data_IF_098366351249
#
_entry.id   IF_098366351249
#
_cell.length_a   1.000
_cell.length_b   1.000
_cell.length_c   1.000
_cell.angle_alpha   90.00
_cell.angle_beta   90.00
_cell.angle_gamma   90.00
#
_symmetry.space_group_name_H-M   'P 1'
#
loop_
_entity.id
_entity.type
_entity.pdbx_description
1 polymer ?
#
# COMPACT_ATOMS: atom_id res chain seq x y z
N UNK A 1 3.95 0.69 -19.56
CA UNK A 1 4.20 0.31 -18.04
C UNK A 1 2.45 0.54 -17.86
N UNK A 2 1.74 1.51 -18.59
CA UNK A 2 0.17 1.52 -18.65
C UNK A 2 -0.81 -0.10 -18.03
N UNK A 3 -0.64 -0.91 -19.56
CA UNK A 3 -1.07 -1.89 -18.86
C UNK A 3 -0.59 -3.16 -18.26
N UNK A 4 0.56 -2.66 -17.99
CA UNK A 4 0.77 -3.46 -16.16
C UNK A 4 0.05 -2.67 -14.93
N UNK A 5 0.57 -1.34 -14.77
CA UNK A 5 0.25 -1.06 -13.56
C UNK A 5 -1.72 -1.31 -13.30
N UNK A 6 -2.21 -1.26 -14.41
CA UNK A 6 -3.75 -1.74 -14.34
C UNK A 6 -4.08 -3.18 -14.22
N UNK A 7 -2.98 -4.21 -14.77
CA UNK A 7 -2.80 -5.57 -13.92
C UNK A 7 -2.56 -5.43 -13.10
N UNK A 8 -1.80 -4.94 -12.41
CA UNK A 8 -1.33 -4.83 -10.47
C UNK A 8 -2.70 -4.13 -9.83
N UNK A 9 -2.67 -3.01 -10.47
CA UNK A 9 -4.12 -2.16 -10.16
C UNK A 9 -5.56 -3.38 -9.59
N UNK A 10 -5.75 -4.41 -10.40
CA UNK A 10 -6.76 -5.30 -10.54
C UNK A 10 -6.37 -6.30 -9.38
N UNK A 11 -5.04 -6.77 -9.90
CA UNK A 11 -4.64 -8.14 -8.84
C UNK A 11 -4.89 -7.77 -7.47
N UNK A 12 -3.92 -6.20 -7.21
CA UNK A 12 -4.03 -5.77 -5.61
C UNK A 12 -5.80 -5.66 -5.11
N UNK A 13 -6.43 -4.99 -5.96
CA UNK A 13 -8.01 -5.23 -5.60
C UNK A 13 -8.37 -6.49 -5.28
N UNK A 14 -8.15 -7.51 -6.16
CA UNK A 14 -9.08 -8.99 -6.03
C UNK A 14 -8.43 -9.27 -4.92
N UNK A 15 -7.27 -9.36 -4.92
CA UNK A 15 -6.15 -9.94 -3.30
C UNK A 15 -6.65 -9.43 -2.26
N UNK A 16 -6.91 -7.83 -1.97
CA UNK A 16 -8.00 -6.97 -0.98
C UNK A 16 -9.27 -7.26 -0.36
N UNK A 17 -9.99 -8.18 -1.77
CA UNK A 17 -11.64 -8.64 -1.52
C UNK A 17 -11.13 -9.77 -1.08
N UNK A 18 -10.32 -10.68 -1.45
CA UNK A 18 -10.09 -12.07 -0.85
C UNK A 18 -9.58 -11.88 0.41
N UNK A 19 -8.87 -10.89 0.77
CA UNK A 19 -8.52 -10.63 3.02
C UNK A 19 -9.38 -10.06 3.39
N UNK A 20 -10.35 -9.31 2.83
CA UNK A 20 -11.59 -8.78 3.35
C UNK A 20 -12.69 -9.70 3.80
N UNK A 21 -12.94 -11.12 3.40
CA UNK A 21 -13.59 -12.36 3.45
C UNK A 21 -13.03 -13.02 5.26
N UNK A 22 -11.92 -12.57 5.23
CA UNK A 22 -10.71 -13.12 6.77
C UNK A 22 -10.86 -12.29 7.92
N UNK A 23 -11.03 -10.90 7.70
CA UNK A 23 -11.02 -9.88 8.44
C UNK A 23 -11.39 -10.17 10.23
N UNK A 24 -11.97 -10.80 9.71
CA UNK A 24 -12.91 -11.47 11.24
C UNK A 24 -11.90 -12.28 12.24
N UNK A 25 -11.37 -13.54 11.26
CA UNK A 25 -10.07 -14.35 11.54
C UNK A 25 -8.99 -13.91 12.14
N UNK A 26 -8.49 -12.93 11.78
CA UNK A 26 -7.23 -11.84 12.06
C UNK A 26 -7.25 -11.89 13.72
N UNK A 27 -6.19 -11.64 14.31
CA UNK A 27 -6.16 -11.34 15.67
C UNK A 27 -6.33 -10.34 15.80
N UNK A 28 -6.54 -9.16 15.14
CA UNK A 28 -6.87 -7.80 14.92
C UNK A 28 -7.88 -7.10 13.87
N UNK A 29 -9.08 -7.93 14.01
CA UNK A 29 -10.20 -7.42 12.92
C UNK A 29 -10.28 -5.89 12.73
N UNK A 30 -10.00 -5.15 13.33
CA UNK A 30 -10.04 -3.61 13.04
C UNK A 30 -9.04 -3.37 12.21
N UNK A 31 -7.72 -3.69 12.65
CA UNK A 31 -6.26 -3.53 11.65
C UNK A 31 -6.45 -4.05 10.04
N UNK A 32 -7.37 -5.64 10.66
CA UNK A 32 -7.37 -6.22 9.12
C UNK A 32 -8.54 -5.36 8.20
N UNK A 33 -9.75 -4.74 9.09
CA UNK A 33 -10.52 -4.10 8.36
C UNK A 33 -9.31 -2.66 7.53
N UNK A 34 -8.67 -2.18 8.16
CA UNK A 34 -7.84 -1.35 7.98
C UNK A 34 -7.02 -1.73 6.37
N UNK A 35 -6.44 -2.65 6.41
CA UNK A 35 -5.71 -3.68 5.91
C UNK A 35 -6.92 -3.78 4.26
N UNK A 36 -7.79 -3.99 4.89
CA UNK A 36 -8.66 -4.40 3.50
C UNK A 36 -9.13 -2.57 2.95
N UNK A 37 -9.24 -2.22 3.31
CA UNK A 37 -9.73 -0.64 2.96
C UNK A 37 -8.11 -0.11 2.43
N UNK A 38 -7.51 -0.24 2.68
CA UNK A 38 -5.99 0.33 2.58
C UNK A 38 -5.64 -0.17 0.61
N UNK A 39 -5.94 -1.61 1.22
CA UNK A 39 -5.41 -2.46 0.01
C UNK A 39 -6.15 -2.24 -1.39
N UNK A 40 -7.68 -2.28 -1.03
CA UNK A 40 -8.65 -1.73 -2.01
C UNK A 40 -8.06 -0.18 -2.44
N UNK A 41 -7.45 0.28 -1.92
CA UNK A 41 -7.48 1.83 -2.25
C UNK A 41 -5.75 2.18 -3.01
N UNK A 42 -5.16 1.24 -2.60
CA UNK A 42 -3.66 1.31 -3.02
C UNK A 42 -3.91 0.28 -4.80
N UNK A 43 -5.31 -0.48 -4.81
CA UNK A 43 -5.66 -1.05 -6.17
C UNK A 43 -5.68 0.02 -7.07
N UNK A 44 -6.79 0.73 -6.69
CA UNK A 44 -7.12 1.67 -7.27
C UNK A 44 -6.03 2.51 -7.77
N UNK A 45 -5.54 3.25 -6.60
CA UNK A 45 -4.55 3.71 -7.11
C UNK A 45 -3.47 3.76 -8.28
N UNK A 46 -3.10 2.03 -8.26
CA UNK A 46 -2.38 1.92 -9.88
C UNK A 46 -3.05 1.83 -10.95
N UNK A 47 -4.34 1.78 -10.27
CA UNK A 47 -5.31 1.57 -11.86
C UNK A 47 -5.58 2.63 -12.25
N UNK A 48 -5.70 4.23 -11.49
CA UNK A 48 -6.23 5.54 -11.52
C UNK A 48 -4.76 5.92 -12.05
N UNK A 49 -3.42 5.55 -11.92
CA UNK A 49 -1.92 5.96 -12.26
C UNK A 49 -2.21 5.41 -13.42
N UNK A 50 -2.41 4.07 -13.61
CA UNK A 50 -2.23 3.10 -15.14
C UNK A 50 -3.19 4.02 -16.32
N UNK A 51 -4.53 4.34 -16.24
CA UNK A 51 -5.20 5.64 -16.68
C UNK A 51 -4.73 6.78 -17.33
N UNK A 52 -3.90 7.37 -16.33
CA UNK A 52 -3.33 8.52 -16.25
C UNK A 52 -2.03 8.61 -16.92
N UNK A 53 -1.49 7.32 -17.42
CA UNK A 53 0.38 7.34 -17.75
C UNK A 53 0.32 8.29 -18.84
N UNK A 54 -0.17 8.19 -19.59
CA UNK A 54 0.17 8.82 -20.89
C UNK A 54 -0.29 10.55 -20.95
N UNK A 55 -0.52 10.86 -19.47
CA UNK A 55 -0.54 12.33 -19.07
C UNK A 55 0.61 12.74 -18.71
N UNK A 56 1.37 11.73 -18.01
CA UNK A 56 2.35 12.44 -17.57
C UNK A 56 3.57 12.88 -18.63
N UNK A 57 4.43 14.00 -18.45
CA UNK A 57 5.44 14.24 -19.07
C UNK A 57 6.73 13.84 -17.97
N UNK A 58 7.56 12.85 -18.02
CA UNK A 58 8.20 12.26 -17.58
C UNK A 58 9.50 11.59 -18.33
N UNK A 59 10.89 11.92 -17.92
CA UNK A 59 11.79 11.57 -18.68
C UNK A 59 11.97 9.62 -18.37
N UNK A 60 12.28 8.93 -19.46
CA UNK A 60 12.36 7.62 -19.72
C UNK A 60 13.01 6.85 -18.00
N UNK A 61 14.01 7.60 -17.39
CA UNK A 61 14.64 7.26 -16.33
C UNK A 61 13.14 7.54 -15.19
N UNK A 62 12.95 8.78 -14.69
CA UNK A 62 11.72 8.84 -13.83
C UNK A 62 10.48 8.49 -14.18
N UNK A 63 10.04 8.06 -15.48
CA UNK A 63 8.79 6.90 -15.75
C UNK A 63 9.17 5.45 -15.13
N UNK A 64 10.26 5.18 -14.82
CA UNK A 64 10.56 3.70 -14.46
C UNK A 64 10.65 3.51 -12.89
N UNK A 65 11.51 4.86 -12.55
CA UNK A 65 11.63 4.72 -11.04
C UNK A 65 9.99 5.14 -10.53
N UNK A 66 8.95 5.78 -11.04
CA UNK A 66 7.61 6.09 -10.97
C UNK A 66 6.72 4.87 -10.72
N UNK A 67 7.34 4.31 -11.65
CA UNK A 67 6.40 2.55 -12.03
C UNK A 67 6.95 1.70 -10.74
N UNK A 68 8.21 1.53 -10.56
CA UNK A 68 8.80 0.83 -9.42
C UNK A 68 8.49 1.45 -7.76
N UNK A 69 8.22 2.37 -7.70
CA UNK A 69 8.10 3.16 -6.41
C UNK A 69 6.41 2.91 -6.00
N UNK A 70 5.77 2.87 -7.48
CA UNK A 70 4.56 2.43 -7.31
C UNK A 70 3.88 1.08 -6.83
N UNK A 71 4.70 0.22 -7.52
CA UNK A 71 4.42 -1.14 -7.15
C UNK A 71 4.60 -0.98 -5.78
N UNK A 72 6.16 -1.35 -5.53
CA UNK A 72 6.54 -1.53 -3.78
C UNK A 72 6.29 -0.99 -3.06
N UNK A 73 5.53 0.68 -3.21
CA UNK A 73 5.19 1.43 -2.15
C UNK A 73 3.53 0.59 -1.61
N UNK A 74 2.64 0.90 -2.74
CA UNK A 74 1.48 0.38 -2.82
C UNK A 74 1.62 -1.41 -1.94
N UNK A 75 2.41 -2.30 -2.57
CA UNK A 75 2.08 -3.60 -2.48
C UNK A 75 2.83 -3.89 -1.02
N UNK A 76 3.95 -3.23 -0.48
CA UNK A 76 4.42 -3.14 0.73
C UNK A 76 3.87 -2.42 1.61
N UNK A 77 3.00 -1.54 1.65
CA UNK A 77 2.43 -1.23 2.79
C UNK A 77 0.82 -1.64 2.89
N UNK A 78 0.47 -2.20 2.10
CA UNK A 78 -1.05 -2.88 2.06
C UNK A 78 -0.39 -4.24 2.77
N UNK A 79 0.99 -4.93 2.48
CA UNK A 79 1.15 -6.31 2.76
C UNK A 79 1.72 -6.17 4.82
N UNK A 80 2.00 -4.56 5.18
CA UNK A 80 2.39 -4.38 6.21
C UNK A 80 1.56 -4.11 6.96
N UNK A 81 -0.04 -3.55 6.31
CA UNK A 81 -1.27 -3.75 7.14
C UNK A 81 -1.92 -4.84 7.51
N UNK A 82 -1.72 -6.02 6.17
CA UNK A 82 -2.07 -7.38 7.12
C UNK A 82 -1.17 -7.86 8.17
N UNK A 83 0.31 -7.72 7.98
CA UNK A 83 1.23 -8.73 9.28
C UNK A 83 0.81 -7.60 10.28
N UNK A 84 0.26 -6.39 10.59
CA UNK A 84 0.16 -5.67 11.26
C UNK A 84 -1.15 -6.68 12.31
N UNK A 85 -2.43 -6.63 11.28
CA UNK A 85 -3.48 -7.54 11.53
C UNK A 85 -3.38 -8.82 12.31
N UNK A 86 -2.31 -9.40 11.57
CA UNK A 86 -2.22 -10.73 11.90
C UNK A 86 -1.25 -10.61 13.11
N UNK A 87 -0.69 -10.59 13.68
CA UNK A 87 0.66 -10.24 14.67
C UNK A 87 -0.10 -8.93 16.04
N UNK A 88 -0.83 -8.44 15.35
CA UNK A 88 -2.39 -7.47 16.84
C UNK A 88 -0.92 -6.29 16.62
N UNK A 89 0.17 -5.84 15.96
CA UNK A 89 0.90 -4.78 16.82
C UNK A 89 -0.24 -3.54 16.88
N UNK A 90 0.47 -2.35 17.79
CA UNK A 90 -0.45 -1.20 17.97
C UNK A 90 0.84 -0.18 17.83
N UNK A 91 2.31 -0.07 17.50
CA UNK A 91 2.97 0.92 17.90
C UNK A 91 2.83 1.99 17.39
N UNK A 92 3.10 1.51 15.58
CA UNK A 92 2.90 2.82 14.74
C UNK A 92 1.33 2.90 13.82
N UNK A 93 0.32 2.11 14.54
CA UNK A 93 -1.33 2.19 14.00
C UNK A 93 -1.99 2.57 15.41
N UNK A 94 -1.86 2.98 15.95
CA UNK A 94 -2.20 3.13 18.02
C UNK A 94 -3.87 3.15 17.61
N UNK A 95 -4.72 3.73 17.25
CA UNK A 95 -6.16 3.80 16.61
C UNK A 95 -6.89 2.08 16.67
N UNK A 96 -6.47 1.78 15.30
CA UNK A 96 -6.41 0.28 15.14
C UNK A 96 -5.86 -0.81 16.14
N UNK A 97 -4.83 -0.56 16.28
CA UNK A 97 -4.29 -1.15 17.00
C UNK A 97 -4.39 -1.31 18.80
N UNK A 98 -5.57 -0.42 18.98
CA UNK A 98 -6.11 -0.31 20.64
C UNK A 98 -6.58 -1.11 21.55
N UNK A 99 -6.03 -1.82 22.01
CA UNK A 99 -6.34 -2.99 22.75
C UNK A 99 -5.83 -4.65 22.82
N UNK A 100 -4.70 -4.20 21.65
CA UNK A 100 -3.65 -5.43 20.76
C UNK A 100 -2.40 -4.96 21.66
N UNK A 101 -1.62 -5.85 21.62
CA UNK A 101 -0.37 -5.72 21.79
C UNK A 101 0.63 -7.10 21.36
N UNK A 102 1.96 -6.69 21.01
CA UNK A 102 2.75 -7.89 19.99
C UNK A 102 4.14 -7.99 21.15
N UNK A 103 5.21 -9.05 20.67
CA UNK A 103 6.51 -8.84 21.42
C UNK A 103 7.00 -7.63 20.26
N UNK A 104 8.08 -6.89 21.42
CA UNK A 104 8.75 -5.67 20.85
C UNK A 104 9.56 -5.99 19.73
N UNK A 105 10.00 -7.17 19.01
CA UNK A 105 10.35 -7.87 17.85
C UNK A 105 9.22 -7.00 16.66
N UNK A 106 7.89 -7.75 16.97
CA UNK A 106 6.68 -7.70 15.88
C UNK A 106 6.92 -6.31 15.45
N UNK A 107 6.44 -5.54 17.08
CA UNK A 107 6.40 -4.16 17.02
C UNK A 107 7.55 -3.47 15.80
N UNK A 108 8.60 -3.75 16.04
CA UNK A 108 9.44 -3.36 15.13
C UNK A 108 9.58 -3.25 14.09
N UNK A 109 9.09 -4.59 13.89
CA UNK A 109 9.39 -5.25 11.76
C UNK A 109 8.29 -4.38 11.24
N UNK A 110 6.92 -4.15 12.09
CA UNK A 110 5.78 -3.79 11.58
C UNK A 110 6.05 -2.14 11.04
N UNK A 111 6.37 -1.53 12.09
CA UNK A 111 6.97 -0.34 12.45
C UNK A 111 8.11 0.57 11.61
N UNK A 112 9.36 -0.45 11.21
CA UNK A 112 9.68 -0.29 9.69
C UNK A 112 9.48 -0.29 8.53
N UNK A 113 8.87 -1.82 8.69
CA UNK A 113 7.67 -1.84 7.43
C UNK A 113 7.12 -0.87 6.67
N UNK A 114 6.05 -0.54 7.93
CA UNK A 114 4.78 0.64 6.91
C UNK A 114 5.80 1.85 6.82
N UNK A 115 6.73 2.51 7.62
CA UNK A 115 7.59 3.15 7.32
C UNK A 115 8.32 3.56 5.70
N UNK A 116 9.09 2.08 5.82
CA UNK A 116 9.54 1.94 4.54
C UNK A 116 9.00 1.86 3.42
N UNK A 117 8.17 1.37 3.46
CA UNK A 117 6.75 1.57 2.28
C UNK A 117 6.19 2.69 2.07
N UNK A 118 5.77 3.37 3.01
CA UNK A 118 5.02 4.60 3.10
C UNK A 118 6.00 5.90 2.08
N UNK A 119 6.84 5.59 2.37
CA UNK A 119 8.49 6.71 1.47
C UNK A 119 8.14 6.59 0.14
N UNK A 120 8.38 5.25 -0.72
CA UNK A 120 8.15 5.03 -1.78
C UNK A 120 6.66 5.70 -2.65
N UNK A 121 5.32 5.61 -1.90
CA UNK A 121 4.08 6.24 -2.28
C UNK A 121 4.10 7.36 -2.31
N UNK A 122 4.97 8.30 -0.90
CA UNK A 122 5.39 9.96 -1.11
C UNK A 122 6.26 10.69 -2.20
N UNK A 123 7.24 9.62 -2.42
CA UNK A 123 7.86 10.40 -3.79
C UNK A 123 7.64 10.03 -4.96
N UNK A 124 6.35 8.65 -5.16
CA UNK A 124 5.70 8.48 -6.26
C UNK A 124 4.37 9.82 -6.40
N UNK A 125 4.25 9.86 -5.62
CA UNK A 125 3.11 11.15 -5.61
C UNK A 125 3.67 12.47 -6.31
N UNK A 126 5.33 12.84 -5.19
CA UNK A 126 5.71 14.12 -5.87
C UNK A 126 5.90 13.73 -7.04
N UNK A 127 6.38 12.98 -7.30
CA UNK A 127 6.88 12.95 -8.81
C UNK A 127 5.77 12.67 -10.30
N UNK A 128 4.86 12.80 -9.90
CA UNK A 128 3.43 12.64 -10.30
C UNK A 128 2.69 14.17 -10.68
N UNK A 129 2.71 14.58 -8.98
CA UNK A 129 2.44 15.77 -9.17
C UNK A 129 3.36 16.71 -10.14
N UNK A 130 4.95 16.42 -10.38
CA UNK A 130 5.62 17.12 -11.25
C UNK A 130 5.64 16.59 -12.81
N UNK A 131 4.79 15.46 -13.35
CA UNK A 131 4.94 14.97 -14.00
C UNK A 131 3.62 15.89 -15.11
N UNK A 132 2.64 16.11 -13.99
CA UNK A 132 1.27 16.93 -14.70
C UNK A 132 1.45 18.04 -14.43
N UNK A 133 2.18 18.67 -14.30
CA UNK A 133 2.17 19.86 -13.92
C UNK A 133 3.17 20.89 -15.31
N UNK A 134 4.01 19.69 -16.00
CA UNK A 134 4.97 19.72 -17.12
C UNK A 134 4.56 19.61 -18.51
#
# INVERSE_FOLDING_TARGET
MKRRLFFHGFLLFLLFLVEGMFVQSMRNPRMALSAHVGGLMSGLFLGVLGAAWNELRLSARAETATYWLALVGNYGSSLSLVLAAVLGTRSSTPIAGAGYGASATAEMIVTIALTVFAVPVLVCCVVLLRGLRS
#
